data_IF_043008939702
#
_entry.id   IF_043008939702
#
_cell.length_a   1.000
_cell.length_b   1.000
_cell.length_c   1.000
_cell.angle_alpha   90.00
_cell.angle_beta   90.00
_cell.angle_gamma   90.00
#
_symmetry.space_group_name_H-M   'P 1'
#
loop_
_entity.id
_entity.type
_entity.pdbx_description
1 polymer ?
#
# COMPACT_ATOMS: atom_id res chain seq x y z
N UNK A 1 -7.74 -13.97 -10.00
CA UNK A 1 -8.21 -13.03 -9.58
C UNK A 1 -8.15 -12.96 -8.00
N UNK A 2 -7.22 -12.72 -7.20
CA UNK A 2 -7.55 -12.37 -5.52
C UNK A 2 -7.72 -11.28 -5.35
N UNK A 3 -8.66 -11.37 -5.45
CA UNK A 3 -9.58 -9.87 -4.72
C UNK A 3 -9.31 -9.96 -3.02
N UNK A 4 -8.37 -9.13 -2.47
CA UNK A 4 -8.20 -8.85 -1.54
C UNK A 4 -9.67 -8.02 -1.05
N UNK A 5 -10.92 -8.55 -0.59
CA UNK A 5 -12.02 -7.54 -0.21
C UNK A 5 -12.42 -7.16 1.65
N UNK A 6 -10.92 -6.40 1.71
CA UNK A 6 -11.22 -5.30 2.68
C UNK A 6 -10.20 -4.29 2.99
N UNK A 7 -10.76 -2.66 1.84
CA UNK A 7 -10.38 -1.68 2.37
C UNK A 7 -11.27 -0.69 2.28
N UNK A 8 -10.84 0.43 3.17
CA UNK A 8 -11.53 1.01 3.62
C UNK A 8 -11.57 2.70 3.50
N UNK A 9 -12.68 3.59 3.73
CA UNK A 9 -12.73 4.78 3.16
C UNK A 9 -12.70 6.07 4.61
N UNK A 10 -11.75 6.82 4.56
CA UNK A 10 -12.47 7.45 6.02
C UNK A 10 -12.85 8.69 5.59
N UNK A 11 -13.77 8.79 6.59
CA UNK A 11 -14.62 10.16 6.16
C UNK A 11 -14.87 10.99 7.51
N UNK A 12 -14.99 11.75 7.57
CA UNK A 12 -14.69 12.88 8.80
C UNK A 12 -16.24 13.01 9.62
N UNK A 13 -16.06 12.70 10.86
CA UNK A 13 -16.85 12.85 12.08
C UNK A 13 -17.36 14.06 11.74
N UNK A 14 -18.98 14.55 12.25
CA UNK A 14 -19.15 16.29 12.67
C UNK A 14 -18.04 16.51 13.59
N UNK A 15 -17.26 17.85 13.47
CA UNK A 15 -16.63 18.58 14.41
C UNK A 15 -17.00 18.33 16.19
N UNK A 16 -16.75 18.05 17.00
CA UNK A 16 -17.12 17.56 18.26
C UNK A 16 -16.09 19.53 19.35
N UNK A 17 -16.90 19.79 20.31
CA UNK A 17 -15.56 20.60 20.66
C UNK A 17 -14.41 20.17 21.12
N UNK A 18 -14.33 18.74 21.34
CA UNK A 18 -12.95 18.55 21.17
C UNK A 18 -12.54 17.89 20.29
N UNK A 19 -12.77 18.35 19.02
CA UNK A 19 -11.62 18.25 18.20
C UNK A 19 -12.48 17.02 16.89
N UNK A 20 -11.54 17.11 15.74
CA UNK A 20 -12.48 16.44 14.44
C UNK A 20 -11.94 14.94 14.81
N UNK A 21 -12.74 13.96 14.35
CA UNK A 21 -13.04 12.43 14.65
C UNK A 21 -12.80 11.73 13.56
N UNK A 22 -11.98 10.86 13.14
CA UNK A 22 -11.49 10.11 11.71
C UNK A 22 -12.65 9.22 11.72
N UNK A 23 -13.36 8.67 11.17
CA UNK A 23 -14.22 7.04 10.69
C UNK A 23 -13.94 6.30 10.08
N UNK A 24 -14.11 5.09 10.21
CA UNK A 24 -13.76 4.20 8.67
C UNK A 24 -14.99 3.61 8.46
N UNK A 25 -14.86 4.19 7.40
CA UNK A 25 -15.81 3.35 6.43
C UNK A 25 -16.05 2.45 5.86
N UNK A 26 -16.19 1.21 6.25
CA UNK A 26 -16.48 -0.41 5.63
C UNK A 26 -16.84 -0.50 4.45
N UNK A 27 -16.61 0.61 3.18
CA UNK A 27 -17.22 0.47 1.94
C UNK A 27 -16.72 -0.32 0.46
N UNK A 28 -16.21 -1.61 1.24
CA UNK A 28 -15.26 -2.97 0.54
C UNK A 28 -15.06 -2.19 -1.14
N UNK A 29 -14.69 -0.76 -1.01
CA UNK A 29 -13.56 -0.23 -2.06
C UNK A 29 -12.35 -0.87 -2.64
N UNK A 30 -11.93 -1.73 -1.81
CA UNK A 30 -10.76 -2.68 -2.01
C UNK A 30 -9.26 -2.30 -1.92
N UNK A 31 -8.17 -2.63 -2.07
CA UNK A 31 -6.91 -2.61 -2.18
C UNK A 31 -6.57 -2.52 -3.82
N UNK A 32 -5.65 -1.08 -3.41
CA UNK A 32 -4.61 -1.27 -4.83
C UNK A 32 -3.65 -2.18 -4.90
N UNK A 33 -3.76 -2.56 -6.62
CA UNK A 33 -2.66 -3.47 -7.06
C UNK A 33 -2.20 -3.27 -8.35
N UNK A 34 -0.87 -2.22 -8.31
CA UNK A 34 -0.41 -1.92 -9.37
C UNK A 34 0.82 -3.01 -9.81
N UNK A 35 0.68 -3.16 -11.05
CA UNK A 35 1.43 -3.47 -11.72
C UNK A 35 2.69 -2.74 -12.74
N UNK A 36 4.00 -2.92 -12.60
CA UNK A 36 5.00 -2.16 -12.85
C UNK A 36 6.13 -2.92 -13.65
N UNK A 37 6.88 -1.98 -14.58
CA UNK A 37 7.94 -2.89 -15.26
C UNK A 37 9.04 -1.77 -14.90
N UNK A 38 10.47 -1.95 -14.22
CA UNK A 38 11.56 -1.60 -14.47
C UNK A 38 12.50 -1.42 -15.40
N UNK A 39 12.98 -0.64 -15.78
CA UNK A 39 14.41 -0.84 -17.30
C UNK A 39 15.52 -0.92 -16.17
N UNK A 40 15.82 -0.72 -15.15
CA UNK A 40 16.69 -1.32 -14.29
C UNK A 40 16.86 -2.52 -14.00
N UNK A 41 18.14 -3.09 -13.31
CA UNK A 41 18.91 -4.64 -12.89
C UNK A 41 18.51 -4.37 -11.77
N UNK A 42 17.82 -5.31 -10.66
CA UNK A 42 17.78 -5.47 -8.88
C UNK A 42 19.30 -4.79 -8.56
N UNK A 43 20.25 -5.06 -9.41
CA UNK A 43 21.47 -4.52 -8.71
C UNK A 43 21.94 -3.06 -8.74
N UNK A 44 20.90 -2.33 -9.64
CA UNK A 44 21.02 -0.91 -10.05
C UNK A 44 20.26 0.04 -8.78
N UNK A 45 19.47 -1.01 -8.09
CA UNK A 45 19.30 -0.42 -6.44
C UNK A 45 20.08 -0.92 -5.51
N UNK A 46 21.08 -1.30 -5.84
CA UNK A 46 21.94 -1.72 -4.67
C UNK A 46 21.64 -2.22 -3.20
N UNK A 47 21.88 -1.57 -1.80
CA UNK A 47 21.56 -2.32 -0.54
C UNK A 47 19.78 -2.28 -0.72
N UNK A 48 19.30 -1.49 -1.70
CA UNK A 48 17.49 -1.15 -1.12
C UNK A 48 17.36 -0.27 0.19
N UNK A 49 18.39 0.49 0.82
CA UNK A 49 18.51 1.84 1.60
C UNK A 49 17.38 2.77 1.06
N UNK A 50 16.85 3.47 1.53
CA UNK A 50 15.59 4.47 1.63
C UNK A 50 16.63 5.51 0.80
N UNK A 51 15.64 5.60 -0.32
CA UNK A 51 16.24 7.01 -1.52
C UNK A 51 15.19 7.08 -2.70
N UNK A 52 15.86 8.07 -2.92
CA UNK A 52 14.66 8.73 -4.68
C UNK A 52 14.46 7.55 -5.57
N UNK A 53 15.93 6.72 -5.88
CA UNK A 53 15.39 5.64 -6.07
C UNK A 53 14.47 4.50 -5.97
N UNK A 54 14.63 3.92 -4.99
CA UNK A 54 13.83 2.56 -4.17
C UNK A 54 12.74 3.78 -4.01
N UNK A 55 12.50 4.62 -3.56
CA UNK A 55 11.28 5.32 -4.12
C UNK A 55 10.08 4.60 -4.71
N UNK A 56 10.12 4.69 -6.30
CA UNK A 56 9.88 3.95 -7.81
C UNK A 56 9.26 3.07 -7.20
N UNK A 57 9.90 2.12 -6.54
CA UNK A 57 9.07 0.51 -6.05
C UNK A 57 8.08 0.27 -5.13
N UNK A 58 7.72 1.49 -4.69
CA UNK A 58 6.25 1.60 -3.79
C UNK A 58 5.81 2.52 -4.32
N UNK A 59 3.76 2.23 -4.07
CA UNK A 59 2.99 3.00 -4.24
C UNK A 59 3.19 4.71 -3.95
N UNK A 60 3.36 5.41 -4.57
CA UNK A 60 2.88 7.30 -4.29
C UNK A 60 1.66 7.72 -4.62
N UNK A 61 1.40 8.09 -3.81
CA UNK A 61 -0.27 9.06 -3.33
C UNK A 61 0.04 10.85 -3.44
N UNK A 62 -0.91 11.18 -3.76
CA UNK A 62 -1.20 12.44 -3.39
C UNK A 62 -1.83 12.76 -1.92
N UNK A 63 -1.48 12.84 -0.94
CA UNK A 63 -2.36 12.75 0.39
C UNK A 63 -2.81 14.49 0.56
N UNK A 64 -2.76 15.41 -0.72
CA UNK A 64 -3.89 16.44 -0.84
C UNK A 64 -5.00 16.75 -1.40
N UNK A 65 -5.64 15.32 -1.91
CA UNK A 65 -6.40 15.05 -2.33
C UNK A 65 -8.02 14.76 -1.31
N UNK A 66 -9.13 14.63 -1.69
CA UNK A 66 -10.46 14.26 -1.04
C UNK A 66 -9.63 13.16 0.11
N UNK A 67 -10.13 12.80 1.69
CA UNK A 67 -9.77 11.79 2.19
C UNK A 67 -10.33 10.20 1.94
N UNK A 68 -11.32 10.91 1.61
CA UNK A 68 -12.51 9.68 0.77
C UNK A 68 -11.85 9.09 0.02
N UNK A 69 -11.16 9.27 -0.99
CA UNK A 69 -10.32 8.99 -2.48
C UNK A 69 -8.70 8.45 -1.85
N UNK A 70 -8.16 8.81 -0.66
CA UNK A 70 -6.94 8.65 -0.59
C UNK A 70 -6.83 6.69 -0.05
N UNK A 71 -6.09 5.49 -0.85
CA UNK A 71 -6.10 4.40 -0.31
C UNK A 71 -5.34 4.47 0.87
N UNK A 72 -5.92 3.56 1.57
CA UNK A 72 -5.59 2.93 2.53
C UNK A 72 -4.69 1.70 2.59
N UNK A 73 -4.54 1.22 1.65
CA UNK A 73 -3.68 -0.35 1.14
C UNK A 73 -3.81 -0.23 -0.30
N UNK A 74 -2.21 -0.37 -0.62
CA UNK A 74 -1.47 -0.33 -1.75
C UNK A 74 -0.44 -1.17 -2.41
N UNK A 75 -0.24 -2.24 -2.83
CA UNK A 75 1.26 -2.84 -3.37
C UNK A 75 1.18 -2.56 -4.90
N UNK A 76 2.73 -1.99 -5.10
CA UNK A 76 3.40 -2.43 -6.81
C UNK A 76 4.24 -3.95 -6.24
N UNK A 77 3.77 -4.27 -8.01
CA UNK A 77 4.76 -5.47 -8.15
C UNK A 77 5.70 -5.19 -9.61
N UNK A 78 6.32 -4.95 -9.03
CA UNK A 78 7.67 -4.13 -10.16
C UNK A 78 8.45 -5.57 -10.72
N UNK A 79 8.49 -5.61 -11.75
CA UNK A 79 9.20 -6.55 -12.69
C UNK A 79 10.60 -5.97 -12.97
N UNK A 80 11.56 -6.49 -12.89
CA UNK A 80 12.96 -5.67 -12.79
C UNK A 80 12.99 -6.40 -14.69
N UNK A 81 14.04 -6.10 -15.35
CA UNK A 81 14.73 -6.31 -16.56
C UNK A 81 15.07 -7.36 -16.71
N UNK A 82 15.05 -8.19 -17.73
CA UNK A 82 15.43 -9.78 -18.48
C UNK A 82 15.25 -10.90 -16.91
N UNK A 83 14.17 -10.64 -16.72
CA UNK A 83 13.81 -11.51 -15.62
C UNK A 83 14.35 -11.29 -14.28
N UNK A 84 15.44 -10.93 -13.93
CA UNK A 84 16.20 -10.64 -12.56
C UNK A 84 15.13 -10.68 -11.19
N UNK A 85 14.10 -10.66 -11.64
CA UNK A 85 13.04 -11.04 -10.15
C UNK A 85 12.23 -9.85 -10.20
N UNK A 86 11.31 -9.46 -9.23
CA UNK A 86 10.48 -8.32 -8.90
C UNK A 86 10.22 -8.14 -7.57
N UNK A 87 10.26 -6.46 -7.31
CA UNK A 87 10.33 -6.17 -5.83
C UNK A 87 8.42 -5.54 -5.51
N UNK A 88 8.13 -5.62 -3.88
CA UNK A 88 6.88 -5.84 -3.55
C UNK A 88 6.44 -4.42 -2.79
N UNK A 89 6.75 -3.45 -3.62
CA UNK A 89 6.01 -2.15 -2.69
C UNK A 89 4.91 -2.16 -1.79
N UNK A 90 5.57 -1.82 -0.53
CA UNK A 90 3.59 -1.75 -0.10
C UNK A 90 3.50 -0.27 0.38
N UNK A 91 2.57 0.33 0.24
CA UNK A 91 1.94 1.64 1.33
C UNK A 91 0.77 0.97 2.30
N UNK A 92 0.88 1.38 3.23
CA UNK A 92 0.05 1.19 4.67
C UNK A 92 -0.29 2.17 5.22
N UNK A 93 -1.91 2.62 5.29
CA UNK A 93 -1.85 3.89 6.29
C UNK A 93 -2.03 3.08 7.70
N UNK A 94 -1.20 4.12 8.48
CA UNK A 94 -1.27 3.30 9.63
C UNK A 94 -2.28 4.02 10.62
N UNK A 95 -3.56 4.61 10.05
CA UNK A 95 -5.05 4.63 10.18
C UNK A 95 -5.88 3.06 11.23
N UNK A 96 -5.39 2.40 9.81
CA UNK A 96 -5.99 1.38 9.83
C UNK A 96 -5.19 0.02 10.53
N UNK A 97 -3.62 0.40 11.02
CA UNK A 97 -3.02 -0.34 12.08
C UNK A 97 -1.47 0.35 12.57
N UNK A 98 -0.70 -0.54 13.70
CA UNK A 98 0.73 -0.14 13.85
C UNK A 98 1.18 -0.93 12.50
N UNK A 99 2.46 -0.92 12.61
CA UNK A 99 3.41 -1.65 12.34
C UNK A 99 3.21 -3.17 12.15
N UNK A 100 2.78 -3.49 13.43
CA UNK A 100 2.85 -5.35 13.83
C UNK A 100 1.57 -5.74 13.01
N UNK A 101 0.43 -5.06 12.81
CA UNK A 101 -0.65 -5.61 12.72
C UNK A 101 -0.22 -5.15 10.94
N UNK A 102 0.20 -4.72 10.17
CA UNK A 102 0.84 -4.59 8.62
C UNK A 102 1.23 -5.76 8.42
N UNK A 103 2.11 -5.96 9.13
CA UNK A 103 3.43 -7.41 8.78
C UNK A 103 2.18 -8.46 8.88
N UNK A 104 1.62 -8.50 10.10
CA UNK A 104 0.62 -9.92 10.11
C UNK A 104 -0.33 -9.78 8.54
N UNK A 105 -0.88 -8.65 8.38
CA UNK A 105 -1.48 -8.75 7.38
C UNK A 105 -0.63 -9.26 6.41
N UNK A 106 0.29 -8.81 6.12
CA UNK A 106 1.20 -9.49 4.81
C UNK A 106 1.66 -10.72 4.58
N UNK A 107 1.75 -10.84 6.32
CA UNK A 107 2.06 -12.88 6.19
C UNK A 107 0.72 -13.32 5.90
N UNK A 108 -0.73 -12.74 6.64
CA UNK A 108 -1.58 -13.59 6.01
C UNK A 108 -1.96 -13.76 4.53
N UNK A 109 -1.60 -12.67 4.37
CA UNK A 109 -1.35 -12.40 2.53
C UNK A 109 -0.54 -13.58 1.35
N UNK A 110 0.19 -13.29 1.84
CA UNK A 110 1.74 -14.61 1.43
C UNK A 110 1.31 -15.74 1.64
N UNK A 111 0.56 -16.30 2.94
CA UNK A 111 0.11 -17.53 3.25
C UNK A 111 -0.88 -18.20 1.85
N UNK A 112 -2.34 -17.13 2.01
CA UNK A 112 -3.20 -17.24 0.83
C UNK A 112 -2.21 -17.37 0.25
N UNK A 113 -1.83 -16.50 -0.99
CA UNK A 113 -0.91 -16.40 -2.30
C UNK A 113 -0.19 -17.83 -2.46
N UNK A 114 0.14 -18.59 -1.17
CA UNK A 114 0.94 -19.93 -1.58
C UNK A 114 -0.26 -21.36 -1.60
N UNK A 115 -1.19 -21.04 -2.03
CA UNK A 115 -1.91 -22.24 -2.29
C UNK A 115 -2.53 -22.70 -3.57
#
# INVERSE_FOLDING_TARGET
>A
MVSITASYTMIPRESTPQGARLELNLNAKGAILLEAESNKSIHDYGDFSPSDSTRELAPLFDYNGVIEEIPLFAVQLTRFKNNEGFAIGVSFSHILSDGLGAIRMMNSWAKIANT
#
